data_IF_375160221065
#
_entry.id   IF_375160221065
#
_cell.length_a   1.000
_cell.length_b   1.000
_cell.length_c   1.000
_cell.angle_alpha   90.00
_cell.angle_beta   90.00
_cell.angle_gamma   90.00
#
_symmetry.space_group_name_H-M   'P 1'
#
loop_
_entity.id
_entity.type
_entity.pdbx_description
1 polymer ?
#
# COMPACT_ATOMS: atom_id res chain seq x y z
N UNK A 1 -13.92 9.59 -10.11
CA UNK A 1 -12.54 9.57 -10.59
C UNK A 1 -12.30 10.45 -8.71
N UNK A 2 -10.91 9.48 -8.07
CA UNK A 2 -10.83 10.09 -7.12
C UNK A 2 -9.61 11.15 -7.11
N UNK A 3 -9.00 11.90 -5.45
CA UNK A 3 -8.13 12.40 -5.61
C UNK A 3 -6.71 11.39 -5.82
N UNK A 4 -7.02 10.57 -4.97
CA UNK A 4 -5.39 9.43 -5.19
C UNK A 4 -5.34 9.11 -6.33
N UNK A 5 -6.67 8.46 -7.39
CA UNK A 5 -6.02 8.17 -9.00
C UNK A 5 -5.45 9.46 -9.97
N UNK A 6 -5.93 10.56 -9.45
CA UNK A 6 -5.34 11.31 -9.89
C UNK A 6 -3.55 11.85 -9.30
N UNK A 7 -3.36 11.88 -8.52
CA UNK A 7 -1.89 11.80 -7.80
C UNK A 7 -1.37 10.75 -8.43
N UNK A 8 -1.69 9.38 -8.62
CA UNK A 8 -0.95 8.51 -8.74
C UNK A 8 -0.80 8.21 -10.23
N UNK A 9 -1.80 8.59 -11.10
CA UNK A 9 -1.51 9.25 -12.57
C UNK A 9 -0.35 10.17 -12.84
N UNK A 10 -0.78 11.42 -12.14
CA UNK A 10 0.60 12.13 -12.31
C UNK A 10 1.70 11.51 -11.50
N UNK A 11 2.27 11.24 -10.88
CA UNK A 11 3.00 10.61 -10.39
C UNK A 11 3.69 9.44 -11.29
N UNK A 12 3.31 8.76 -11.75
CA UNK A 12 3.40 7.94 -13.20
C UNK A 12 4.62 8.16 -13.92
N UNK A 13 5.35 9.78 -14.14
CA UNK A 13 6.27 10.40 -14.83
C UNK A 13 7.42 10.04 -14.07
N UNK A 14 7.61 9.75 -12.80
CA UNK A 14 8.41 9.70 -12.07
C UNK A 14 9.48 8.91 -12.39
N UNK A 15 9.71 7.30 -13.23
CA UNK A 15 10.73 6.89 -13.91
C UNK A 15 11.39 7.50 -14.78
N UNK A 16 10.18 8.15 -15.32
CA UNK A 16 10.91 9.15 -16.48
C UNK A 16 12.14 10.53 -15.68
N UNK A 17 11.72 11.45 -14.59
CA UNK A 17 12.68 11.76 -13.97
C UNK A 17 13.60 11.43 -13.66
N UNK A 18 13.29 10.30 -12.62
CA UNK A 18 14.85 9.61 -12.24
C UNK A 18 15.75 8.98 -13.03
N UNK A 19 15.20 8.83 -14.66
CA UNK A 19 16.26 8.73 -15.74
C UNK A 19 17.10 7.06 -14.58
N UNK A 20 18.34 7.12 -15.00
CA UNK A 20 19.27 6.26 -14.81
C UNK A 20 19.08 5.36 -12.85
N UNK A 21 18.30 6.59 -12.19
CA UNK A 21 17.91 6.07 -11.09
C UNK A 21 16.85 5.49 -10.44
N UNK A 22 16.04 5.09 -12.06
CA UNK A 22 14.57 4.70 -11.77
C UNK A 22 14.49 3.13 -11.06
N UNK A 23 15.48 2.15 -11.92
CA UNK A 23 15.83 1.19 -11.18
C UNK A 23 16.35 0.78 -10.00
N UNK A 24 17.20 1.50 -9.68
CA UNK A 24 17.65 1.69 -8.39
C UNK A 24 16.64 1.85 -7.37
N UNK A 25 15.44 2.83 -7.38
CA UNK A 25 14.43 3.14 -7.01
C UNK A 25 13.39 2.30 -6.71
N UNK A 26 12.93 1.26 -7.86
CA UNK A 26 12.17 0.58 -8.30
C UNK A 26 12.84 -0.97 -7.10
N UNK A 27 13.56 -0.77 -7.18
CA UNK A 27 14.81 -2.09 -6.93
C UNK A 27 14.55 -2.12 -4.82
N UNK A 28 14.76 -1.08 -4.36
CA UNK A 28 14.70 -0.25 -3.55
C UNK A 28 13.22 -0.42 -2.71
N UNK A 29 12.21 0.09 -3.23
CA UNK A 29 10.64 0.20 -3.16
C UNK A 29 10.80 -1.19 -3.13
N UNK A 30 10.56 -2.31 -3.71
CA UNK A 30 10.38 -3.73 -4.00
C UNK A 30 10.92 -4.52 -2.84
N UNK A 31 12.11 -4.49 -2.34
CA UNK A 31 12.51 -4.79 -1.35
C UNK A 31 12.14 -4.46 0.20
N UNK A 32 10.97 -3.49 0.23
CA UNK A 32 10.61 -3.13 1.40
C UNK A 32 9.46 -3.39 1.80
N UNK A 33 9.05 -4.73 0.73
CA UNK A 33 7.84 -5.80 1.66
C UNK A 33 8.72 -6.73 2.41
N UNK A 34 7.88 -7.34 3.63
CA UNK A 34 8.63 -7.92 4.36
C UNK A 34 7.34 -8.93 3.92
N UNK A 35 7.67 -10.40 4.39
CA UNK A 35 7.29 -11.94 3.92
C UNK A 35 5.76 -12.25 4.68
N UNK A 36 5.65 -11.14 5.72
CA UNK A 36 3.99 -11.18 5.74
C UNK A 36 3.22 -10.48 6.02
N UNK A 37 3.68 -9.45 4.41
CA UNK A 37 3.00 -8.65 3.20
C UNK A 37 2.94 -7.45 3.93
N UNK A 38 3.69 -6.82 5.01
CA UNK A 38 3.52 -5.08 4.88
C UNK A 38 4.70 -4.73 4.40
N UNK A 39 4.40 -3.60 5.00
CA UNK A 39 6.26 -2.81 4.15
C UNK A 39 6.44 -2.47 5.55
N UNK A 40 8.14 -1.82 5.46
CA UNK A 40 8.85 -2.10 6.42
C UNK A 40 8.96 -0.37 6.95
N UNK A 41 8.49 -0.37 8.16
CA UNK A 41 9.15 1.01 8.34
C UNK A 41 10.48 1.43 8.66
N UNK A 42 10.91 2.22 9.32
CA UNK A 42 12.60 2.77 9.83
C UNK A 42 13.23 1.65 10.35
N UNK A 43 12.82 0.79 11.03
CA UNK A 43 13.45 -0.22 11.62
C UNK A 43 13.24 -1.95 11.62
N UNK A 44 12.48 -1.87 9.74
CA UNK A 44 11.93 -2.96 9.39
C UNK A 44 10.93 -3.36 9.88
N UNK A 45 10.28 -3.22 10.95
CA UNK A 45 8.98 -3.85 11.05
C UNK A 45 7.94 -3.69 9.96
N UNK A 46 6.79 -4.59 9.86
CA UNK A 46 5.45 -4.07 8.62
C UNK A 46 4.97 -3.07 9.77
N UNK A 47 4.57 -2.01 9.19
CA UNK A 47 3.10 -1.23 9.26
C UNK A 47 2.58 -0.53 8.38
N UNK A 48 1.23 -0.09 8.84
CA UNK A 48 0.09 0.39 7.98
C UNK A 48 0.18 1.08 7.38
N UNK A 49 1.33 2.56 8.15
CA UNK A 49 1.42 3.31 7.27
C UNK A 49 2.22 3.37 6.45
N UNK A 50 3.63 2.80 6.29
CA UNK A 50 4.26 2.51 5.55
C UNK A 50 4.01 1.31 4.16
N UNK A 51 2.90 0.46 4.39
CA UNK A 51 1.95 -0.39 3.38
C UNK A 51 1.50 0.74 2.38
N UNK A 52 1.02 1.71 3.05
CA UNK A 52 0.49 2.18 1.90
C UNK A 52 1.36 3.26 1.00
N UNK A 53 2.28 3.90 1.41
CA UNK A 53 3.25 4.30 0.97
C UNK A 53 4.15 3.57 -0.03
N UNK A 54 4.09 2.34 0.12
CA UNK A 54 4.71 1.06 -0.12
C UNK A 54 4.12 0.69 -1.55
N UNK A 55 2.96 -0.07 -1.48
CA UNK A 55 1.81 0.11 -2.49
C UNK A 55 1.50 1.09 -3.51
N UNK A 56 1.16 2.11 -2.84
CA UNK A 56 1.55 3.68 -3.67
C UNK A 56 2.90 3.62 -4.60
N UNK A 57 3.85 3.92 -4.04
CA UNK A 57 4.90 4.00 -4.70
C UNK A 57 5.24 2.81 -5.72
N UNK A 58 4.89 1.29 -5.70
CA UNK A 58 4.88 0.31 -6.57
C UNK A 58 4.52 0.60 -7.44
N UNK A 59 2.80 1.18 -7.11
CA UNK A 59 2.13 1.51 -8.69
C UNK A 59 2.35 2.68 -9.40
N UNK A 60 3.11 3.86 -8.75
CA UNK A 60 3.46 4.66 -9.58
C UNK A 60 4.67 4.02 -10.99
N UNK A 61 5.65 3.05 -10.38
CA UNK A 61 6.56 2.25 -11.00
C UNK A 61 5.95 0.98 -12.04
N UNK A 62 4.40 0.67 -11.90
CA UNK A 62 3.97 -0.23 -12.67
C UNK A 62 4.41 -1.39 -11.97
N UNK A 63 5.19 -1.84 -10.78
CA UNK A 63 5.74 -3.30 -10.44
C UNK A 63 4.15 -3.72 -9.73
N UNK A 64 4.84 -4.79 -8.99
CA UNK A 64 3.64 -5.48 -8.23
C UNK A 64 3.96 -6.07 -7.02
N UNK A 65 3.45 -5.63 -5.83
CA UNK A 65 3.56 -6.24 -4.64
C UNK A 65 3.15 -7.89 -4.79
N UNK A 66 3.78 -8.98 -3.70
CA UNK A 66 2.96 -9.43 -2.78
C UNK A 66 1.75 -9.42 -2.55
N UNK A 67 0.82 -8.97 -3.71
CA UNK A 67 -0.98 -8.27 -2.66
C UNK A 67 -0.96 -10.01 -2.21
N UNK A 68 -0.82 -11.14 -2.05
CA UNK A 68 -1.61 -11.81 -1.16
C UNK A 68 -1.24 -12.06 0.16
N UNK A 69 0.49 -11.84 0.26
CA UNK A 69 0.84 -10.91 1.68
C UNK A 69 0.40 -9.94 2.15
N UNK A 70 -0.23 -8.98 1.03
CA UNK A 70 -0.89 -8.28 1.61
C UNK A 70 -2.23 -7.85 2.65
N UNK A 71 -3.08 -8.82 1.44
CA UNK A 71 -4.34 -9.72 2.40
C UNK A 71 -4.03 -10.10 3.61
N UNK A 72 -3.38 -10.90 3.63
CA UNK A 72 -2.50 -12.16 5.14
C UNK A 72 -2.49 -10.73 5.85
N UNK A 73 -1.61 -9.60 5.36
CA UNK A 73 -1.08 -8.41 6.58
C UNK A 73 -2.47 -7.67 6.82
N UNK A 74 -3.44 -7.05 6.06
CA UNK A 74 -4.14 -6.40 6.43
C UNK A 74 -5.45 -7.26 7.39
N UNK A 75 -5.69 -8.22 7.32
CA UNK A 75 -6.67 -9.25 7.90
C UNK A 75 -7.11 -9.02 9.43
N UNK A 76 -5.79 -9.55 10.52
CA UNK A 76 -5.83 -9.18 11.47
C UNK A 76 -6.01 -8.01 11.81
N UNK A 77 -6.12 -6.74 11.43
CA UNK A 77 -6.92 -5.56 11.51
C UNK A 77 -8.17 -5.77 12.04
N UNK A 78 -8.96 -6.36 11.25
CA UNK A 78 -10.34 -6.51 11.43
C UNK A 78 -10.84 -5.06 10.81
N UNK A 79 -12.07 -4.51 11.63
CA UNK A 79 -12.76 -3.30 11.22
C UNK A 79 -11.95 -1.81 11.83
N UNK A 80 -10.32 -2.02 12.40
CA UNK A 80 -9.89 -1.24 12.55
C UNK A 80 -10.22 -0.39 13.98
N UNK A 81 -10.93 -1.22 14.71
CA UNK A 81 -11.78 -0.17 15.98
C UNK A 81 -10.52 0.54 16.89
N UNK A 82 -9.79 -0.73 16.94
CA UNK A 82 -8.42 -0.33 17.84
C UNK A 82 -7.44 0.38 17.59
N UNK A 83 -7.77 1.21 15.84
CA UNK A 83 -6.59 1.46 15.19
C UNK A 83 -6.84 3.38 15.52
N UNK A 84 -5.88 4.26 15.93
CA UNK A 84 -5.93 5.57 15.53
C UNK A 84 -6.55 6.17 14.14
N UNK A 85 -7.01 7.44 14.04
CA UNK A 85 -7.10 7.91 12.57
C UNK A 85 -5.90 7.68 11.64
N UNK A 86 -5.64 7.97 11.87
CA UNK A 86 -4.25 7.77 10.94
C UNK A 86 -4.60 6.10 10.18
N UNK A 87 -3.87 5.27 11.17
CA UNK A 87 -4.06 3.91 10.99
C UNK A 87 -5.37 3.40 10.70
N UNK A 88 -6.20 3.93 11.06
CA UNK A 88 -7.45 3.18 10.05
C UNK A 88 -7.67 4.14 9.11
N UNK A 89 -6.99 4.96 8.64
CA UNK A 89 -7.48 5.45 7.33
C UNK A 89 -6.42 4.84 6.31
N UNK A 90 -5.27 4.55 6.70
CA UNK A 90 -4.14 3.65 6.22
C UNK A 90 -4.78 2.41 5.55
N UNK A 91 -5.29 1.67 7.20
CA UNK A 91 -6.04 0.37 6.70
C UNK A 91 -6.98 -0.14 5.34
N UNK A 92 -8.16 1.39 5.45
CA UNK A 92 -9.34 1.65 3.93
C UNK A 92 -8.04 1.58 3.09
N UNK A 93 -7.12 2.81 3.24
CA UNK A 93 -6.70 2.92 1.74
C UNK A 93 -5.94 1.54 1.14
N UNK A 94 -5.13 1.15 2.28
CA UNK A 94 -4.50 -0.34 1.75
C UNK A 94 -5.68 -1.20 1.29
N UNK A 95 -6.69 -1.63 1.51
CA UNK A 95 -8.62 -2.39 0.80
C UNK A 95 -8.46 -1.80 -0.50
N UNK A 96 -8.34 -0.10 -0.29
CA UNK A 96 -8.66 0.32 -1.65
C UNK A 96 -7.52 -0.05 -2.86
N UNK A 97 -6.79 -0.32 -2.32
CA UNK A 97 -4.97 -0.72 -3.16
C UNK A 97 -5.29 -2.32 -3.61
N UNK A 98 -5.91 -2.81 -2.75
CA UNK A 98 -5.64 -4.53 -3.31
C UNK A 98 -7.28 -4.73 -4.10
N UNK A 99 -8.49 -3.85 -3.97
CA UNK A 99 -9.24 -3.86 -4.63
C UNK A 99 -10.17 -4.21 -3.56
N UNK A 100 -11.96 -3.88 -3.86
CA UNK A 100 -13.20 -4.19 -2.90
C UNK A 100 -13.42 -5.41 -3.06
N UNK A 101 -12.76 -6.31 -4.42
CA UNK A 101 -13.43 -7.70 -3.94
C UNK A 101 -12.76 -9.00 -2.98
N UNK A 102 -11.29 -8.03 -2.62
CA UNK A 102 -10.61 -9.23 -1.70
C UNK A 102 -10.95 -8.41 0.25
N UNK A 103 -11.73 -7.59 -0.31
CA UNK A 103 -11.95 -7.17 1.22
C UNK A 103 -13.08 -8.29 1.63
N UNK A 104 -12.73 -8.89 2.91
CA UNK A 104 -13.60 -9.45 3.73
C UNK A 104 -14.80 -8.66 4.38
N UNK A 105 -16.01 -9.84 3.88
CA UNK A 105 -17.99 -9.84 4.26
C UNK A 105 -17.66 -8.61 5.19
N UNK A 106 -18.37 -8.15 4.46
CA UNK A 106 -18.88 -7.07 6.00
C UNK A 106 -18.03 -5.96 6.08
N UNK A 107 -16.19 -6.19 5.82
CA UNK A 107 -15.38 -5.02 6.29
C UNK A 107 -15.70 -3.83 5.41
N UNK A 108 -15.96 -3.82 4.10
CA UNK A 108 -16.36 -2.37 3.66
C UNK A 108 -17.57 -1.54 4.29
N UNK A 109 -18.45 -2.26 4.50
CA UNK A 109 -19.84 -1.28 5.56
C UNK A 109 -19.24 -0.83 6.50
N UNK A 110 -17.92 -1.51 7.29
CA UNK A 110 -17.49 -0.92 8.80
C UNK A 110 -16.89 0.25 8.59
N UNK A 111 -15.84 -0.04 7.18
CA UNK A 111 -14.81 1.05 6.99
C UNK A 111 -15.48 1.90 6.01
N UNK A 112 -16.16 2.01 5.67
CA UNK A 112 -16.79 3.32 3.96
C UNK A 112 -18.15 3.18 4.51
#
# INVERSE_FOLDING_TARGET
>A
MSLRLEMLQVARVTPKILGDASELVQTFLTSQQNTDGGFKDRVGKSDLYYTVFGLDALSVFQAEPDLDAVEKFLCPFGDGEELDLIHLSCLTRCWGSLGVDRMPKGLRKALL
#
